data_IF_686313365872
#
_entry.id   IF_686313365872
#
_cell.length_a   1.000
_cell.length_b   1.000
_cell.length_c   1.000
_cell.angle_alpha   90.00
_cell.angle_beta   90.00
_cell.angle_gamma   90.00
#
_symmetry.space_group_name_H-M   'P 1'
#
loop_
_entity.id
_entity.type
_entity.pdbx_description
1 polymer ?
#
# COMPACT_ATOMS: atom_id res chain seq x y z
N UNK A 1 -14.15 1.71 16.27
CA UNK A 1 -13.54 3.20 15.61
C UNK A 1 -13.43 3.68 14.37
N UNK A 2 -14.28 3.91 13.14
CA UNK A 2 -14.46 4.26 12.46
C UNK A 2 -13.76 5.77 12.32
N UNK A 3 -12.56 5.57 12.35
CA UNK A 3 -11.37 6.61 11.71
C UNK A 3 -11.66 6.94 10.24
N UNK A 4 -12.68 8.14 9.95
CA UNK A 4 -12.84 8.54 8.65
C UNK A 4 -11.41 8.94 8.08
N UNK A 5 -10.59 7.64 7.86
CA UNK A 5 -9.49 8.02 6.62
C UNK A 5 -10.03 8.67 5.96
N UNK A 6 -9.68 9.76 5.72
CA UNK A 6 -10.01 10.16 3.84
C UNK A 6 -8.86 9.81 2.92
N UNK A 7 -9.53 9.45 1.72
CA UNK A 7 -9.15 9.06 0.83
C UNK A 7 -7.61 9.32 0.57
N UNK A 8 -7.34 10.20 -0.16
CA UNK A 8 -6.21 11.43 0.07
C UNK A 8 -5.02 11.11 1.05
N UNK A 9 -5.54 10.63 2.73
CA UNK A 9 -4.61 10.39 3.47
C UNK A 9 -4.03 9.35 3.12
N UNK A 10 -5.26 8.05 2.63
CA UNK A 10 -4.55 6.63 2.66
C UNK A 10 -3.73 6.48 1.84
N UNK A 11 -4.12 7.36 0.74
CA UNK A 11 -3.33 7.08 -0.53
C UNK A 11 -1.78 7.67 -0.47
N UNK A 12 -1.78 8.79 0.32
CA UNK A 12 -0.44 9.11 0.46
C UNK A 12 0.15 8.20 1.86
N UNK A 13 -0.19 7.83 2.73
CA UNK A 13 0.09 7.14 3.60
C UNK A 13 1.03 5.53 2.90
N UNK A 14 -0.28 4.97 1.91
CA UNK A 14 0.67 3.85 1.12
C UNK A 14 1.74 4.49 0.52
N UNK A 15 2.20 5.65 -0.36
CA UNK A 15 2.92 5.85 -1.27
C UNK A 15 4.27 6.13 -0.46
N UNK A 16 3.89 6.63 0.98
CA UNK A 16 5.17 6.80 2.13
C UNK A 16 5.69 4.95 2.61
N UNK A 17 4.40 4.18 2.30
CA UNK A 17 4.66 2.85 2.74
C UNK A 17 6.06 2.14 1.67
N UNK A 18 5.91 2.29 0.52
CA UNK A 18 5.95 1.58 -0.93
C UNK A 18 7.31 2.21 -0.77
N UNK A 19 7.32 3.25 -1.00
CA UNK A 19 9.01 4.16 -0.82
C UNK A 19 10.02 3.48 0.32
N UNK A 20 9.67 3.07 1.61
CA UNK A 20 10.11 2.60 2.55
C UNK A 20 10.52 0.98 2.09
N UNK A 21 9.57 0.30 1.66
CA UNK A 21 10.07 -0.88 1.37
C UNK A 21 10.77 -0.82 -0.13
N UNK A 22 11.00 0.36 -1.32
CA UNK A 22 11.59 -0.01 -1.99
C UNK A 22 13.41 0.64 -1.69
N UNK A 23 13.09 1.03 -0.43
CA UNK A 23 14.71 1.45 -0.50
C UNK A 23 15.22 0.14 0.42
N UNK A 24 14.95 -0.65 0.47
CA UNK A 24 15.53 -2.29 1.61
C UNK A 24 15.50 -2.86 0.16
N UNK A 25 14.47 -2.72 -0.18
CA UNK A 25 14.33 -4.11 -1.42
C UNK A 25 13.30 -3.12 -2.88
N UNK A 26 14.43 -3.20 -3.97
CA UNK A 26 14.20 -2.23 -5.23
C UNK A 26 13.27 -3.08 -5.89
N UNK A 27 13.39 -4.34 -5.99
CA UNK A 27 11.98 -5.04 -6.45
C UNK A 27 10.95 -5.37 -5.93
N UNK A 28 10.75 -4.46 -4.57
CA UNK A 28 8.93 -4.63 -3.99
C UNK A 28 7.80 -4.58 -4.89
N UNK A 29 7.15 -5.15 -4.61
CA UNK A 29 6.12 -5.39 -5.64
C UNK A 29 4.95 -6.17 -5.01
N UNK A 30 4.42 -6.16 -3.76
CA UNK A 30 4.12 -6.55 -2.65
C UNK A 30 2.55 -5.68 -2.18
N UNK A 31 2.52 -5.02 -2.79
CA UNK A 31 1.50 -3.89 -2.62
C UNK A 31 0.70 -3.20 -3.37
N UNK A 32 -0.78 -4.34 -3.96
CA UNK A 32 -1.65 -3.33 -5.08
C UNK A 32 -2.98 -2.39 -4.71
N UNK A 33 -2.60 -1.82 -5.95
CA UNK A 33 -3.70 -0.87 -5.63
C UNK A 33 -5.07 -1.74 -6.64
N UNK A 34 -6.09 -1.63 -5.52
CA UNK A 34 -7.47 -2.73 -6.31
C UNK A 34 -8.51 -1.25 -6.68
N UNK A 35 -8.82 -1.13 -7.68
CA UNK A 35 -9.72 -0.02 -8.51
C UNK A 35 -11.13 -0.35 -7.30
N UNK A 36 -12.03 0.57 -7.05
CA UNK A 36 -13.19 0.32 -5.81
C UNK A 36 -13.16 -0.33 -4.60
N UNK A 37 -11.86 -0.92 -4.36
CA UNK A 37 -11.70 -1.58 -2.96
C UNK A 37 -10.38 -1.17 -2.11
N UNK A 38 -9.46 -0.51 -2.81
CA UNK A 38 -8.49 0.06 -1.66
C UNK A 38 -7.38 -0.71 -2.41
N UNK A 39 -6.63 -1.00 -1.17
CA UNK A 39 -5.30 -1.38 -1.13
C UNK A 39 -4.97 -2.71 -0.47
N UNK A 40 -4.34 -3.67 -1.34
CA UNK A 40 -4.35 -5.22 -0.92
C UNK A 40 -2.74 -5.72 -1.32
N UNK A 41 -1.97 -6.32 -0.15
CA UNK A 41 -0.91 -7.37 0.40
C UNK A 41 -1.06 -8.11 -0.39
N UNK A 42 0.02 -8.65 -1.56
CA UNK A 42 -0.02 -9.88 -2.39
C UNK A 42 0.35 -11.25 -1.26
N UNK A 43 -0.11 -12.31 -1.68
CA UNK A 43 0.55 -13.43 -1.09
C UNK A 43 1.44 -13.71 -1.14
N UNK A 44 2.16 -14.65 -0.20
CA UNK A 44 3.80 -14.98 -0.51
C UNK A 44 3.70 -15.90 -1.49
N UNK A 45 4.37 -15.82 -2.45
CA UNK A 45 4.58 -16.96 -3.40
C UNK A 45 4.97 -18.27 -3.20
N UNK A 46 4.10 -19.21 -3.35
CA UNK A 46 4.64 -20.29 -3.27
C UNK A 46 6.77 -20.80 -3.50
#
# INVERSE_FOLDING_TARGET
ANVLVDDQTITSHIKRIRRKFVMVDADFDRLDTVYGAGYRWKPDPE
#
